data_IF_683169484605
#
_entry.id   IF_683169484605
#
_cell.length_a   1.000
_cell.length_b   1.000
_cell.length_c   1.000
_cell.angle_alpha   90.00
_cell.angle_beta   90.00
_cell.angle_gamma   90.00
#
_symmetry.space_group_name_H-M   'P 1'
#
loop_
_entity.id
_entity.type
_entity.pdbx_description
1 polymer ?
#
# COMPACT_ATOMS: atom_id res chain seq x y z
N UNK A 1 26.06 -9.42 11.49
CA UNK A 1 26.45 -10.94 11.85
C UNK A 1 25.88 -11.32 12.54
N UNK A 2 25.13 -10.58 14.24
CA UNK A 2 24.61 -11.20 14.96
C UNK A 2 23.05 -11.00 15.29
N UNK A 3 22.52 -9.82 14.44
CA UNK A 3 21.37 -9.80 14.24
C UNK A 3 20.35 -10.62 13.84
N UNK A 4 20.75 -11.71 12.73
CA UNK A 4 19.83 -12.65 11.78
C UNK A 4 20.48 -13.98 12.72
N UNK A 5 20.53 -13.57 13.84
CA UNK A 5 20.68 -15.41 14.12
C UNK A 5 19.37 -15.48 14.98
N UNK A 6 18.64 -14.47 15.97
CA UNK A 6 17.66 -14.88 17.11
C UNK A 6 16.55 -14.79 16.62
N UNK A 7 16.07 -14.19 15.17
CA UNK A 7 14.87 -13.78 14.81
C UNK A 7 14.10 -15.17 13.75
N UNK A 8 15.42 -16.36 13.55
CA UNK A 8 14.69 -17.39 13.09
C UNK A 8 13.81 -18.74 13.44
N UNK A 9 14.15 -18.31 14.90
CA UNK A 9 13.29 -19.33 15.60
C UNK A 9 11.40 -18.75 15.82
N UNK A 10 11.32 -17.17 16.21
CA UNK A 10 9.57 -16.62 15.98
C UNK A 10 9.21 -16.95 14.23
N UNK A 11 10.20 -17.15 13.25
CA UNK A 11 10.13 -16.70 11.77
C UNK A 11 9.74 -18.37 11.27
N UNK A 12 9.90 -19.47 12.38
CA UNK A 12 9.65 -21.16 12.29
C UNK A 12 8.55 -21.55 12.12
N UNK A 13 7.74 -20.52 12.42
CA UNK A 13 6.25 -21.16 12.45
C UNK A 13 5.02 -20.50 11.78
N UNK A 14 6.11 -19.50 10.63
CA UNK A 14 4.93 -18.62 9.46
C UNK A 14 5.18 -19.39 8.54
N UNK A 15 4.15 -19.59 7.20
CA UNK A 15 4.13 -19.96 5.75
C UNK A 15 5.61 -19.43 5.06
N UNK A 16 6.63 -20.22 4.40
CA UNK A 16 7.57 -19.67 3.81
C UNK A 16 7.79 -18.47 2.96
N UNK A 17 6.37 -18.50 2.25
CA UNK A 17 6.05 -16.81 1.38
C UNK A 17 6.23 -16.29 2.78
N UNK A 18 5.61 -15.61 3.63
CA UNK A 18 5.47 -14.90 4.53
C UNK A 18 6.90 -14.56 4.93
N UNK A 19 7.54 -15.36 5.69
CA UNK A 19 8.74 -14.77 6.14
C UNK A 19 9.56 -14.38 4.91
N UNK A 20 9.35 -14.95 3.55
CA UNK A 20 9.83 -14.78 2.83
C UNK A 20 10.02 -13.05 2.08
N UNK A 21 8.85 -12.97 2.35
CA UNK A 21 8.15 -11.16 1.92
C UNK A 21 8.76 -10.53 3.24
N UNK A 22 8.26 -10.71 4.23
CA UNK A 22 9.25 -10.34 5.69
C UNK A 22 10.90 -9.72 5.63
N UNK A 23 11.61 -10.83 4.36
CA UNK A 23 13.23 -10.85 4.77
C UNK A 23 13.23 -9.63 3.76
N UNK A 24 12.49 -9.52 2.79
CA UNK A 24 12.40 -8.25 1.78
C UNK A 24 12.49 -7.41 2.35
N UNK A 25 11.01 -6.74 3.21
CA UNK A 25 10.65 -5.68 3.87
C UNK A 25 11.82 -5.41 5.00
N UNK A 26 12.47 -6.07 5.72
CA UNK A 26 13.33 -5.65 6.76
C UNK A 26 14.48 -5.22 5.72
N UNK A 27 15.20 -5.86 5.01
CA UNK A 27 16.37 -5.28 3.93
C UNK A 27 16.02 -3.90 3.27
N UNK A 28 14.64 -3.96 2.33
CA UNK A 28 14.50 -2.90 2.27
C UNK A 28 14.19 -1.19 2.72
N UNK A 29 13.55 -1.66 4.09
CA UNK A 29 13.84 -0.98 4.97
C UNK A 29 15.01 -0.22 5.64
N UNK A 30 15.89 -0.92 5.83
CA UNK A 30 17.24 -0.91 6.22
C UNK A 30 18.60 0.01 5.46
N UNK A 31 17.98 -0.61 3.90
CA UNK A 31 18.33 0.40 2.53
C UNK A 31 18.00 1.52 3.04
N UNK A 32 17.15 1.90 2.71
CA UNK A 32 15.90 3.29 3.06
C UNK A 32 16.22 3.88 3.97
N UNK A 33 16.33 3.49 5.60
CA UNK A 33 17.31 4.17 6.70
C UNK A 33 18.82 4.68 5.89
N UNK A 34 19.33 4.24 5.20
CA UNK A 34 20.66 4.88 4.90
C UNK A 34 20.45 6.87 4.83
N UNK A 35 19.73 6.46 4.11
CA UNK A 35 19.44 7.77 4.03
C UNK A 35 18.03 8.55 4.50
N UNK A 36 18.27 8.77 5.90
CA UNK A 36 17.46 8.87 6.99
C UNK A 36 16.41 10.06 6.61
N UNK A 37 17.42 11.17 6.40
CA UNK A 37 16.62 12.44 5.76
C UNK A 37 15.58 12.49 4.56
N UNK A 38 15.88 11.52 3.47
CA UNK A 38 15.53 10.91 2.11
C UNK A 38 14.27 10.19 3.18
N UNK A 39 14.05 9.56 4.00
CA UNK A 39 13.11 8.81 4.25
C UNK A 39 12.19 9.45 4.94
N UNK A 40 12.71 10.19 5.88
CA UNK A 40 11.53 10.87 6.81
C UNK A 40 11.04 12.03 5.90
N UNK A 41 11.62 12.50 5.02
CA UNK A 41 10.75 13.50 3.95
C UNK A 41 9.64 12.78 3.14
N UNK A 42 9.96 11.41 2.79
CA UNK A 42 9.37 10.49 1.97
C UNK A 42 7.70 10.44 2.71
N UNK A 43 7.91 9.79 4.26
CA UNK A 43 6.66 9.34 4.69
C UNK A 43 6.15 11.12 5.32
N UNK A 44 6.90 11.98 5.95
CA UNK A 44 5.95 13.42 5.66
C UNK A 44 5.25 13.44 5.04
N UNK A 45 5.79 14.11 3.71
CA UNK A 45 5.67 14.23 2.20
C UNK A 45 4.03 13.60 2.22
N UNK A 46 4.40 12.13 2.11
CA UNK A 46 2.88 11.40 2.25
C UNK A 46 1.76 11.69 3.10
N UNK A 47 1.90 11.90 4.14
CA UNK A 47 1.30 12.33 5.26
C UNK A 47 1.02 13.79 5.25
N UNK A 48 1.23 14.57 4.65
CA UNK A 48 1.05 15.65 4.11
C UNK A 48 -0.15 15.84 3.26
N UNK A 49 0.12 14.76 1.95
CA UNK A 49 -0.69 14.38 1.10
C UNK A 49 -2.52 14.32 1.36
N UNK A 50 -2.23 13.39 2.23
CA UNK A 50 -3.31 12.65 3.10
C UNK A 50 -4.04 13.42 3.85
N UNK A 51 -3.48 14.43 4.27
CA UNK A 51 -3.84 15.47 5.56
C UNK A 51 -4.92 16.51 4.47
N UNK A 52 -4.35 16.81 3.20
CA UNK A 52 -4.85 17.98 2.08
C UNK A 52 -6.05 16.99 1.60
N UNK A 53 -6.11 15.67 1.14
CA UNK A 53 -7.42 15.50 1.02
C UNK A 53 -8.44 15.18 1.99
N UNK A 54 -8.04 14.68 3.15
CA UNK A 54 -8.52 14.64 4.28
C UNK A 54 -9.59 15.80 5.08
N UNK A 55 -8.65 17.00 4.63
CA UNK A 55 -8.76 18.21 5.07
C UNK A 55 -9.64 19.29 4.16
N UNK A 56 -9.69 18.42 2.68
CA UNK A 56 -10.66 18.89 1.59
C UNK A 56 -11.96 18.34 2.52
N UNK A 57 -12.28 16.86 2.39
CA UNK A 57 -13.30 16.51 2.33
C UNK A 57 -14.00 16.60 4.31
N UNK A 58 -13.37 16.84 5.16
CA UNK A 58 -13.70 17.84 6.16
C UNK A 58 -14.60 19.00 5.88
N UNK A 59 -13.71 19.64 5.26
CA UNK A 59 -14.71 21.13 5.06
C UNK A 59 -15.74 20.97 4.26
N UNK A 60 -15.36 20.50 3.48
CA UNK A 60 -16.46 19.67 2.35
C UNK A 60 -18.33 19.50 3.00
N UNK A 61 -18.01 18.61 4.00
CA UNK A 61 -18.83 18.19 4.97
C UNK A 61 -19.25 18.73 6.04
N UNK A 62 -18.40 20.19 6.29
CA UNK A 62 -19.12 21.32 7.25
C UNK A 62 -20.08 22.42 6.25
N UNK A 63 -20.40 22.15 5.13
CA UNK A 63 -21.07 22.94 4.57
C UNK A 63 -22.06 21.73 4.15
N UNK A 64 -21.74 20.85 3.27
CA UNK A 64 -22.54 19.41 3.06
C UNK A 64 -22.89 18.42 4.06
N UNK A 65 -23.96 18.63 4.99
CA UNK A 65 -23.63 17.67 6.19
C UNK A 65 -24.25 16.27 6.08
N UNK A 66 -24.97 15.98 5.16
CA UNK A 66 -25.33 14.55 4.41
C UNK A 66 -25.55 15.13 3.14
N UNK A 67 -24.55 13.37 2.31
CA UNK A 67 -25.07 13.65 0.98
C UNK A 67 -25.27 12.27 1.01
N UNK A 68 -26.84 12.14 -0.41
CA UNK A 68 -27.22 10.76 -0.26
C UNK A 68 -26.94 9.65 0.64
N UNK A 69 -27.36 10.22 2.52
CA UNK A 69 -26.99 9.19 3.56
C UNK A 69 -25.77 8.93 3.55
N UNK A 70 -24.24 9.81 3.30
CA UNK A 70 -22.99 9.69 3.65
C UNK A 70 -22.99 11.13 4.39
N UNK A 71 -22.53 10.28 5.62
CA UNK A 71 -22.24 11.44 6.71
C UNK A 71 -20.71 11.77 6.62
N UNK A 72 -20.08 12.65 7.38
CA UNK A 72 -18.78 13.23 7.61
C UNK A 72 -17.76 12.01 7.86
N UNK A 73 -18.45 10.64 8.98
CA UNK A 73 -17.88 9.68 9.80
C UNK A 73 -17.93 8.80 8.53
N UNK A 74 -18.81 8.20 7.54
CA UNK A 74 -18.60 7.24 6.88
C UNK A 74 -17.61 7.68 5.60
N UNK A 75 -17.19 8.88 5.46
CA UNK A 75 -16.43 9.43 4.41
C UNK A 75 -14.71 9.37 4.65
N UNK A 76 -14.69 10.04 6.13
CA UNK A 76 -13.08 8.99 7.55
C UNK A 76 -13.10 8.15 7.33
N UNK A 77 -14.12 7.26 7.40
CA UNK A 77 -14.10 5.86 7.39
C UNK A 77 -13.58 5.27 6.56
N UNK A 78 -14.24 5.55 4.97
CA UNK A 78 -13.94 5.05 3.92
C UNK A 78 -12.30 5.72 3.43
N UNK A 79 -11.96 6.46 4.12
CA UNK A 79 -11.09 7.05 3.12
C UNK A 79 -9.46 6.73 4.41
N UNK A 80 -10.19 6.24 5.29
CA UNK A 80 -8.80 5.61 6.49
C UNK A 80 -8.59 4.23 6.10
N UNK A 81 -10.15 3.40 5.50
CA UNK A 81 -9.74 2.11 5.58
C UNK A 81 -9.21 1.93 3.91
N UNK A 82 -8.91 2.74 2.98
CA UNK A 82 -8.28 2.42 1.97
C UNK A 82 -6.93 3.31 2.11
N UNK A 83 -6.78 4.26 3.24
CA UNK A 83 -5.07 4.32 3.72
C UNK A 83 -4.40 3.21 3.90
N UNK A 84 -5.31 2.60 4.86
CA UNK A 84 -4.33 1.56 5.45
C UNK A 84 -4.37 0.06 4.50
N UNK A 85 -5.45 -0.17 3.31
CA UNK A 85 -4.97 -0.73 2.63
C UNK A 85 -4.41 -0.80 1.40
N UNK A 86 -4.21 0.54 1.07
CA UNK A 86 -3.26 1.24 -0.03
C UNK A 86 -1.61 1.03 0.57
N UNK A 87 -0.95 1.40 1.99
CA UNK A 87 -0.40 1.39 2.66
C UNK A 87 0.26 -0.34 3.22
N UNK A 88 -0.65 -0.91 2.75
CA UNK A 88 -0.60 -2.41 3.29
C UNK A 88 -0.02 -2.93 1.43
N UNK A 89 -0.79 -2.97 0.75
CA UNK A 89 -0.56 -3.26 -0.70
C UNK A 89 0.70 -2.65 -1.31
N UNK A 90 0.74 -1.44 -1.39
CA UNK A 90 2.13 -0.45 -2.23
C UNK A 90 2.84 -0.08 -1.46
N UNK A 91 2.58 -0.54 -0.02
CA UNK A 91 4.20 0.10 0.98
C UNK A 91 4.86 -1.47 1.22
N UNK A 92 3.85 -2.63 1.23
CA UNK A 92 4.56 -3.72 0.86
C UNK A 92 5.24 -4.50 -0.37
N UNK A 93 4.08 -3.92 -1.06
CA UNK A 93 4.67 -4.63 -2.47
C UNK A 93 4.62 -3.66 -3.55
N UNK A 94 5.84 -2.81 -3.28
CA UNK A 94 5.90 -1.24 -3.86
C UNK A 94 6.23 -1.24 -5.46
N UNK A 95 6.80 -2.67 -5.77
CA UNK A 95 6.94 -2.71 -7.32
C UNK A 95 5.67 -3.18 -8.10
N UNK A 96 4.36 -3.82 -7.92
CA UNK A 96 3.30 -3.65 -8.05
C UNK A 96 2.66 -2.91 -8.83
N UNK A 97 2.65 -1.65 -8.84
CA UNK A 97 2.40 -0.16 -9.73
C UNK A 97 3.79 0.37 -10.68
N UNK A 98 4.67 -0.63 -10.33
CA UNK A 98 5.68 -0.46 -11.62
C UNK A 98 6.24 -1.77 -12.16
N UNK A 99 5.23 -2.80 -12.33
CA UNK A 99 4.89 -4.00 -12.72
C UNK A 99 5.10 -3.80 -14.11
N UNK A 100 4.47 -2.97 -14.86
CA UNK A 100 4.39 -2.72 -16.46
C UNK A 100 6.04 -1.98 -16.88
N UNK A 101 6.62 -1.54 -16.21
CA UNK A 101 7.73 -0.91 -16.69
C UNK A 101 8.67 -2.01 -16.49
N UNK A 102 8.66 -3.02 -15.22
CA UNK A 102 9.22 -4.10 -15.17
C UNK A 102 9.48 -5.09 -16.17
N UNK A 103 8.49 -5.29 -16.96
CA UNK A 103 7.96 -5.82 -18.04
C UNK A 103 9.21 -5.31 -19.24
N UNK A 104 8.55 -4.48 -19.49
CA UNK A 104 8.78 -3.71 -20.73
C UNK A 104 10.11 -3.63 -20.76
N UNK A 105 10.71 -3.53 -19.80
CA UNK A 105 11.79 -2.98 -19.90
C UNK A 105 13.27 -4.39 -19.98
N UNK A 106 12.08 -5.51 -19.51
CA UNK A 106 13.07 -7.00 -20.12
C UNK A 106 13.52 -7.50 -18.40
N UNK A 107 13.68 -6.27 -17.35
CA UNK A 107 13.80 -6.46 -16.36
C UNK A 107 13.25 -7.82 -15.42
N UNK A 108 12.02 -8.32 -15.73
CA UNK A 108 10.92 -9.41 -15.54
C UNK A 108 12.38 -10.54 -15.32
N UNK A 109 12.96 -11.07 -16.60
CA UNK A 109 13.93 -12.11 -16.98
C UNK A 109 14.80 -12.32 -15.56
N UNK A 110 15.51 -11.41 -15.23
CA UNK A 110 16.21 -11.32 -14.04
C UNK A 110 15.56 -12.29 -12.60
N UNK A 111 13.98 -11.82 -12.58
CA UNK A 111 13.18 -12.37 -11.63
C UNK A 111 13.19 -14.00 -12.03
N UNK A 112 12.20 -14.27 -12.97
CA UNK A 112 12.15 -15.79 -13.64
C UNK A 112 13.60 -16.78 -13.65
N UNK A 113 14.84 -16.30 -13.48
CA UNK A 113 16.16 -17.48 -12.80
C UNK A 113 16.13 -17.81 -12.47
N UNK A 114 15.64 -16.86 -10.83
CA UNK A 114 15.72 -17.71 -9.37
C UNK A 114 14.65 -18.77 -8.96
N UNK A 115 14.76 -20.06 -8.64
CA UNK A 115 13.67 -20.68 -8.08
C UNK A 115 12.86 -20.52 -6.97
N UNK A 116 12.03 -19.57 -7.47
CA UNK A 116 11.00 -18.90 -6.68
C UNK A 116 9.91 -18.58 -7.55
N UNK A 117 8.74 -18.09 -7.03
CA UNK A 117 7.57 -17.48 -7.24
C UNK A 117 7.68 -16.22 -8.36
N UNK A 118 7.98 -16.05 -9.31
CA UNK A 118 8.62 -15.09 -10.28
C UNK A 118 7.66 -13.52 -9.79
N UNK A 119 6.35 -13.50 -9.90
CA UNK A 119 5.34 -12.89 -9.67
C UNK A 119 5.40 -12.29 -8.42
N UNK A 120 5.46 -12.94 -7.02
CA UNK A 120 5.73 -12.65 -6.02
C UNK A 120 7.18 -12.17 -5.60
N UNK A 121 7.92 -12.63 -5.98
CA UNK A 121 9.46 -12.16 -5.88
C UNK A 121 9.61 -10.86 -6.73
N UNK A 122 9.04 -10.54 -7.64
CA UNK A 122 8.73 -9.14 -8.35
C UNK A 122 8.23 -7.69 -7.87
N UNK A 123 7.17 -8.67 -7.19
CA UNK A 123 6.30 -7.22 -6.70
C UNK A 123 7.13 -7.12 -5.27
N UNK A 124 7.24 -7.95 -4.03
CA UNK A 124 7.90 -7.55 -2.88
C UNK A 124 9.39 -7.61 -3.04
N UNK A 125 10.13 -7.41 -4.27
CA UNK A 125 11.92 -6.96 -4.01
C UNK A 125 11.91 -5.63 -3.41
N UNK A 126 11.16 -4.25 -3.67
CA UNK A 126 10.92 -3.12 -3.55
C UNK A 126 9.51 -2.90 -2.48
N UNK A 127 10.38 -1.99 -1.40
CA UNK A 127 8.88 -1.46 -0.33
C UNK A 127 8.63 -0.03 -0.64
N UNK A 128 7.18 0.41 -0.69
CA UNK A 128 6.93 2.05 -0.98
C UNK A 128 7.57 2.58 0.26
N UNK A 129 8.23 3.25 0.86
CA UNK A 129 8.49 3.81 2.03
C UNK A 129 7.02 5.22 2.46
N UNK A 130 6.75 5.57 1.74
CA UNK A 130 5.58 6.68 1.19
C UNK A 130 4.83 6.01 1.99
N UNK A 131 4.02 5.33 1.00
CA UNK A 131 2.83 4.32 1.08
C UNK A 131 2.55 3.36 2.38
N UNK A 132 4.05 3.21 3.08
CA UNK A 132 4.33 2.11 4.41
C UNK A 132 3.58 3.91 5.51
N UNK A 133 3.61 5.08 5.33
CA UNK A 133 3.30 5.76 6.53
C UNK A 133 1.67 5.47 6.31
N UNK A 134 1.11 5.25 5.31
CA UNK A 134 -0.47 5.14 5.63
C UNK A 134 -0.80 3.63 6.72
N UNK A 135 -0.17 3.20 6.64
CA UNK A 135 -0.45 1.91 7.53
C UNK A 135 -0.79 2.25 9.12
N UNK A 136 0.25 3.79 9.36
CA UNK A 136 0.10 4.30 10.61
C UNK A 136 -1.18 4.96 10.50
N UNK A 137 -0.80 6.05 9.53
CA UNK A 137 -1.82 7.09 9.38
C UNK A 137 -3.58 6.77 9.14
N UNK A 138 -3.66 5.89 8.82
CA UNK A 138 -5.21 5.15 7.94
C UNK A 138 -5.75 4.61 9.83
N UNK A 139 -5.34 4.03 10.55
CA UNK A 139 -5.56 3.45 11.70
C UNK A 139 -5.63 4.54 12.90
N UNK A 140 -4.78 5.60 12.46
CA UNK A 140 -4.91 6.68 13.93
C UNK A 140 -5.71 7.74 13.20
N UNK A 141 -6.07 7.78 11.75
CA UNK A 141 -7.70 9.02 11.41
C UNK A 141 -8.72 8.47 12.26
N UNK A 142 -8.70 7.40 11.43
CA UNK A 142 -9.84 6.50 11.99
C UNK A 142 -10.16 6.51 13.57
N UNK A 143 -9.07 6.27 14.24
CA UNK A 143 -9.39 6.09 15.73
C UNK A 143 -9.48 7.82 16.47
N UNK A 144 -8.96 8.85 16.01
CA UNK A 144 -8.99 10.14 16.38
C UNK A 144 -10.58 10.61 15.78
N UNK A 145 -11.04 10.37 14.58
CA UNK A 145 -11.78 11.30 13.96
C UNK A 145 -12.89 10.17 13.86
N UNK A 146 -12.94 9.13 13.47
CA UNK A 146 -14.55 8.50 13.52
C UNK A 146 -14.75 8.05 14.93
N UNK A 147 -13.74 7.76 16.10
CA UNK A 147 -13.55 7.14 17.38
C UNK A 147 -14.96 5.67 17.34
N UNK A 148 -13.93 4.91 16.90
CA UNK A 148 -14.59 3.22 16.73
C UNK A 148 -15.35 3.00 18.39
N UNK A 149 -16.08 2.11 18.12
CA UNK A 149 -16.40 0.79 19.31
C UNK A 149 -14.91 0.10 19.07
N UNK A 150 -14.85 -0.75 19.39
CA UNK A 150 -13.45 -2.08 19.46
C UNK A 150 -14.02 -2.77 18.33
N UNK A 151 -15.66 -2.76 18.58
CA UNK A 151 -15.61 -3.99 17.07
C UNK A 151 -15.68 -3.55 16.01
N UNK A 152 -16.13 -2.18 15.58
CA UNK A 152 -15.45 -1.62 14.63
C UNK A 152 -14.04 -1.37 14.41
N UNK A 153 -13.20 -1.08 15.34
CA UNK A 153 -11.95 -1.22 14.87
C UNK A 153 -11.41 -2.52 14.31
N UNK A 154 -11.90 -3.50 14.71
CA UNK A 154 -11.06 -4.87 13.92
C UNK A 154 -12.01 -5.39 12.78
N UNK A 155 -13.49 -4.90 12.74
CA UNK A 155 -13.90 -5.15 11.22
C UNK A 155 -12.98 -4.06 10.28
N UNK A 156 -12.50 -3.03 10.53
CA UNK A 156 -11.56 -1.70 10.16
C UNK A 156 -10.78 -2.42 9.54
N UNK A 157 -9.57 -3.17 10.18
CA UNK A 157 -8.48 -4.00 10.17
C UNK A 157 -8.25 -5.12 9.13
N UNK A 158 -9.92 -5.82 9.31
CA UNK A 158 -10.29 -6.73 8.13
C UNK A 158 -10.88 -6.17 6.92
N UNK A 159 -11.37 -5.08 7.29
CA UNK A 159 -11.74 -4.45 5.40
C UNK A 159 -10.16 -3.66 4.76
N UNK A 160 -9.46 -3.30 5.77
CA UNK A 160 -8.05 -2.84 5.38
C UNK A 160 -7.20 -3.88 4.61
N UNK A 161 -7.15 -5.17 5.64
CA UNK A 161 -6.42 -6.08 4.53
C UNK A 161 -7.38 -6.65 2.95
N UNK A 162 -8.44 -6.56 3.19
CA UNK A 162 -9.38 -6.99 2.39
C UNK A 162 -9.17 -6.07 0.67
N UNK A 163 -9.01 -4.54 1.23
CA UNK A 163 -8.74 -3.87 0.47
C UNK A 163 -7.17 -3.62 -0.15
N UNK A 164 -6.73 -3.82 0.74
CA UNK A 164 -5.05 -4.33 0.21
C UNK A 164 -4.69 -5.07 -1.03
N UNK A 165 -5.52 -6.53 -0.97
CA UNK A 165 -5.68 -7.23 -1.84
C UNK A 165 -6.51 -7.08 -2.83
N UNK A 166 -7.64 -5.97 -2.75
CA UNK A 166 -8.19 -5.45 -3.92
C UNK A 166 -7.11 -4.37 -4.87
N UNK A 167 -6.22 -3.98 -4.09
CA UNK A 167 -5.25 -2.73 -4.57
C UNK A 167 -4.06 -3.68 -5.27
N UNK A 168 -3.87 -4.40 -4.52
CA UNK A 168 -2.52 -5.07 -5.16
C UNK A 168 -3.36 -6.12 -6.53
N UNK A 169 -3.98 -6.78 -6.12
CA UNK A 169 -4.65 -7.66 -7.81
C UNK A 169 -4.88 -6.41 -8.65
N UNK A 170 -5.54 -5.70 -8.32
CA UNK A 170 -5.90 -4.96 -9.46
C UNK A 170 -5.00 -4.29 -9.78
N UNK A 171 -3.66 -3.63 -9.50
CA UNK A 171 -2.58 -3.03 -9.59
C UNK A 171 -1.13 -3.88 -10.52
N UNK A 172 -1.26 -5.42 -10.20
CA UNK A 172 -1.10 -6.72 -11.03
C UNK A 172 -1.28 -6.53 -12.19
N UNK A 173 -3.15 -6.61 -12.64
CA UNK A 173 -4.21 -6.62 -13.45
C UNK A 173 -3.54 -5.56 -14.75
N UNK A 174 -3.42 -3.86 -14.30
CA UNK A 174 -3.27 -3.28 -14.90
C UNK A 174 -1.21 -3.78 -15.61
N UNK A 175 -0.71 -3.71 -14.39
CA UNK A 175 0.22 -3.91 -15.15
C UNK A 175 0.98 -5.50 -15.95
N UNK A 176 0.13 -6.44 -15.93
CA UNK A 176 0.38 -7.70 -16.67
C UNK A 176 -0.33 -7.37 -18.26
N UNK A 177 -1.02 -6.27 -18.41
CA UNK A 177 -1.29 -5.42 -19.91
C UNK A 177 0.23 -5.41 -20.16
N UNK A 178 1.26 -5.12 -20.15
CA UNK A 178 2.36 -4.72 -20.65
C UNK A 178 2.73 -5.71 -21.47
N UNK A 179 2.39 -7.42 -21.13
CA UNK A 179 2.91 -9.00 -22.01
C UNK A 179 2.60 -8.35 -22.96
N UNK A 180 0.93 -7.68 -23.56
CA UNK A 180 0.69 -7.35 -24.65
C UNK A 180 0.64 -6.52 -25.38
N UNK A 181 0.46 -5.19 -24.49
CA UNK A 181 0.60 -3.86 -25.20
C UNK A 181 1.80 -3.55 -25.46
N UNK A 182 2.99 -4.50 -24.77
CA UNK A 182 4.01 -3.29 -24.64
C UNK A 182 4.61 -2.37 -23.43
N UNK A 183 5.10 -1.04 -24.00
CA UNK A 183 5.28 -0.06 -23.46
C UNK A 183 4.05 0.80 -22.64
N UNK A 184 3.24 0.25 -21.77
CA UNK A 184 2.22 0.38 -21.08
C UNK A 184 1.90 0.66 -19.59
N UNK A 185 3.53 1.24 -19.30
CA UNK A 185 3.67 2.00 -18.00
C UNK A 185 2.74 3.17 -17.60
N UNK A 186 2.65 4.37 -18.50
CA UNK A 186 2.13 5.22 -18.19
C UNK A 186 0.48 4.59 -17.54
N UNK A 187 -0.11 3.60 -19.05
CA UNK A 187 -1.60 3.56 -18.88
C UNK A 187 -1.91 2.85 -17.46
N UNK A 188 -0.96 1.67 -17.19
CA UNK A 188 -0.80 0.85 -16.12
C UNK A 188 -1.17 1.88 -14.99
N UNK A 189 -0.33 2.85 -15.04
CA UNK A 189 -0.34 3.64 -13.83
C UNK A 189 -1.58 5.22 -13.71
N UNK A 190 -2.00 5.26 -15.02
CA UNK A 190 -3.30 6.07 -14.91
C UNK A 190 -4.47 4.78 -14.84
N UNK A 191 -4.75 3.88 -14.97
CA UNK A 191 -5.77 3.03 -14.63
C UNK A 191 -5.70 2.31 -12.91
N UNK A 192 -4.44 2.42 -12.50
CA UNK A 192 -4.72 2.59 -11.03
C UNK A 192 -4.69 3.82 -9.99
N UNK A 193 -4.57 4.92 -10.95
CA UNK A 193 -4.95 6.12 -10.15
C UNK A 193 -6.41 6.50 -10.37
N UNK A 194 -7.00 5.90 -11.08
CA UNK A 194 -8.39 5.52 -11.49
C UNK A 194 -9.12 5.22 -10.29
N UNK A 195 -8.88 3.70 -9.99
CA UNK A 195 -8.78 3.17 -8.40
C UNK A 195 -8.67 3.76 -7.62
N UNK A 196 -7.85 4.42 -6.95
CA UNK A 196 -7.61 5.65 -6.25
C UNK A 196 -8.70 6.29 -5.81
N UNK A 197 -8.78 7.40 -6.93
CA UNK A 197 -10.02 8.84 -7.25
C UNK A 197 -11.41 7.20 -6.94
N UNK A 198 -11.92 6.63 -7.40
CA UNK A 198 -12.68 5.73 -7.20
C UNK A 198 -13.13 5.37 -5.84
N UNK A 199 -12.11 5.05 -5.15
CA UNK A 199 -12.20 4.88 -4.17
C UNK A 199 -12.28 5.26 -2.53
N UNK A 200 -12.05 6.75 -3.11
CA UNK A 200 -12.16 7.59 -2.10
C UNK A 200 -13.17 8.23 -1.87
N UNK A 201 -14.06 8.19 -2.96
CA UNK A 201 -15.54 9.08 -2.63
C UNK A 201 -16.34 8.09 -2.30
N UNK A 202 -17.64 9.09 -1.83
CA UNK A 202 -19.23 8.71 -1.50
C UNK A 202 -20.00 8.07 -2.35
#
# INVERSE_FOLDING_TARGET
MSMFTEDRKGLAALPRHVCFVWEYVKVNIAMEMEYRAAFLARMFGMVVNDCMWLAFWIMYFTRFPVVQGWTKADVITLWAICALGYGLAIGIFGNVTRLAGIISSGNLDFYLSYPKNALLHTICSRVNVSALGDVLFGPLVFVLLARPSLQAFFLFLVSGVLVAGIFTGFAMLAGSLAFFIGNSENMAAQIFNSLIHFSTYP
#
